data_IF_931110594414
#
_entry.id   IF_931110594414
#
_cell.length_a   1.000
_cell.length_b   1.000
_cell.length_c   1.000
_cell.angle_alpha   90.00
_cell.angle_beta   90.00
_cell.angle_gamma   90.00
#
_symmetry.space_group_name_H-M   'P 1'
#
loop_
_entity.id
_entity.type
_entity.pdbx_description
1 polymer ?
#
# COMPACT_ATOMS: atom_id res chain seq x y z
N UNK A 1 -13.85 26.17 -23.93
CA UNK A 1 -14.02 24.95 -22.88
C UNK A 1 -13.01 23.56 -23.37
N UNK A 2 -12.37 22.88 -22.20
CA UNK A 2 -11.84 21.97 -22.61
C UNK A 2 -11.99 20.95 -23.26
N UNK A 3 -11.88 20.24 -24.05
CA UNK A 3 -12.07 18.86 -24.20
C UNK A 3 -11.75 17.93 -23.56
N UNK A 4 -12.45 17.37 -22.87
CA UNK A 4 -12.38 15.57 -21.53
C UNK A 4 -12.39 14.71 -22.75
N UNK A 5 -10.70 14.02 -23.30
CA UNK A 5 -10.78 12.95 -24.26
C UNK A 5 -11.32 11.58 -23.13
N UNK A 6 -12.37 11.09 -23.58
CA UNK A 6 -12.91 9.45 -22.75
C UNK A 6 -12.48 8.43 -23.33
N UNK A 7 -11.29 8.76 -23.82
CA UNK A 7 -10.82 7.50 -24.45
C UNK A 7 -9.92 7.13 -23.49
N UNK A 8 -9.16 5.82 -23.35
CA UNK A 8 -8.79 4.54 -22.38
C UNK A 8 -7.81 5.51 -21.23
N UNK A 9 -7.64 5.24 -20.31
CA UNK A 9 -7.17 5.75 -19.42
C UNK A 9 -5.61 5.75 -19.78
N UNK A 10 -4.82 6.74 -19.30
CA UNK A 10 -3.47 6.87 -19.16
C UNK A 10 -2.54 5.66 -18.30
N UNK A 11 -1.52 4.94 -18.66
CA UNK A 11 -0.97 4.15 -18.20
C UNK A 11 -1.22 3.31 -17.35
N UNK A 12 -2.06 2.29 -17.47
CA UNK A 12 -2.66 1.32 -17.27
C UNK A 12 -1.31 0.04 -17.26
N UNK A 13 -0.28 0.38 -18.08
CA UNK A 13 0.54 -0.35 -18.62
C UNK A 13 1.47 -1.26 -17.17
N UNK A 14 1.23 -2.77 -16.96
CA UNK A 14 1.77 -3.16 -15.73
C UNK A 14 1.15 -2.93 -14.37
N UNK A 15 0.09 -2.22 -14.45
CA UNK A 15 -0.71 -2.50 -13.00
C UNK A 15 -2.28 -3.36 -13.02
N UNK A 16 -2.29 -4.34 -12.02
CA UNK A 16 -3.45 -5.14 -11.58
C UNK A 16 -5.07 -4.09 -11.72
N UNK A 17 -5.97 -4.89 -11.78
CA UNK A 17 -7.23 -4.09 -11.99
C UNK A 17 -7.84 -3.80 -10.21
N UNK A 18 -7.61 -5.15 -9.59
CA UNK A 18 -7.18 -4.91 -7.90
C UNK A 18 -6.66 -5.18 -7.24
N UNK A 19 -6.95 -4.65 -6.58
CA UNK A 19 -5.85 -5.11 -5.24
C UNK A 19 -5.97 -6.36 -4.22
N UNK A 20 -4.61 -6.81 -4.06
CA UNK A 20 -4.61 -8.87 -3.33
C UNK A 20 -5.54 -8.35 -2.34
N UNK A 21 -6.52 -9.12 -1.98
CA UNK A 21 -7.16 -9.68 -0.69
C UNK A 21 -6.47 -9.79 0.30
N UNK A 22 -6.65 -9.52 1.46
CA UNK A 22 -6.06 -10.11 2.27
C UNK A 22 -6.17 -11.68 2.40
N UNK A 23 -5.18 -12.56 3.07
CA UNK A 23 -4.89 -13.94 2.92
C UNK A 23 -5.78 -14.93 2.29
N UNK A 24 -6.17 -15.79 1.78
CA UNK A 24 -7.19 -16.62 2.23
C UNK A 24 -6.73 -18.19 2.48
N UNK A 25 -5.50 -17.54 3.17
CA UNK A 25 -4.80 -19.45 3.35
C UNK A 25 -4.83 -19.74 4.52
N UNK A 26 -5.72 -18.64 5.65
CA UNK A 26 -5.65 -19.08 6.85
C UNK A 26 -7.47 -18.48 7.30
N UNK A 27 -8.40 -19.75 7.78
CA UNK A 27 -9.17 -18.78 8.08
C UNK A 27 -9.51 -19.02 9.91
N UNK A 28 -9.85 -17.75 10.19
CA UNK A 28 -10.16 -17.31 11.39
C UNK A 28 -10.59 -18.11 12.51
N UNK A 29 -9.82 -18.32 13.80
CA UNK A 29 -10.79 -19.01 14.95
C UNK A 29 -11.11 -20.03 14.56
N UNK A 30 -10.25 -21.33 13.39
CA UNK A 30 -10.52 -22.65 13.06
C UNK A 30 -10.17 -23.92 14.10
N UNK A 31 -8.96 -23.38 14.66
CA UNK A 31 -8.23 -24.44 15.41
C UNK A 31 -8.36 -24.01 16.43
N UNK A 32 -8.10 -25.55 17.44
CA UNK A 32 -8.33 -25.26 18.88
C UNK A 32 -6.83 -24.59 19.49
N UNK A 33 -6.79 -23.45 20.38
CA UNK A 33 -5.85 -23.19 21.47
C UNK A 33 -4.91 -24.22 22.05
N UNK A 34 -3.51 -23.84 21.80
CA UNK A 34 -2.84 -24.79 22.59
C UNK A 34 -2.07 -24.11 23.52
N UNK A 35 -1.57 -24.32 24.38
CA UNK A 35 -0.83 -23.68 25.64
C UNK A 35 1.02 -23.23 24.90
N UNK A 36 1.21 -23.64 23.68
CA UNK A 36 1.95 -23.01 23.17
C UNK A 36 2.01 -21.81 22.18
N UNK A 37 0.60 -21.55 22.47
CA UNK A 37 0.06 -20.36 21.74
C UNK A 37 0.06 -19.41 22.47
N UNK A 38 -0.28 -19.37 23.92
CA UNK A 38 -0.43 -18.53 24.89
C UNK A 38 1.31 -17.74 24.92
N UNK A 39 2.26 -19.12 24.91
CA UNK A 39 4.06 -18.27 24.54
C UNK A 39 4.21 -17.56 23.83
N UNK A 40 3.60 -17.99 22.55
CA UNK A 40 3.78 -17.02 21.32
C UNK A 40 3.00 -15.59 21.41
N UNK A 41 1.67 -15.65 21.96
CA UNK A 41 1.07 -14.52 22.31
C UNK A 41 1.33 -13.44 23.43
N UNK A 42 2.18 -14.38 24.25
CA UNK A 42 2.88 -13.57 25.62
C UNK A 42 3.89 -13.18 24.88
N UNK A 43 5.20 -13.35 24.08
CA UNK A 43 5.86 -12.79 23.36
C UNK A 43 5.58 -11.65 22.38
N UNK A 44 4.66 -12.07 21.74
CA UNK A 44 3.88 -10.75 20.84
C UNK A 44 3.67 -9.51 21.87
N UNK A 45 3.01 -9.64 22.87
CA UNK A 45 2.63 -8.63 23.48
C UNK A 45 3.98 -7.79 24.02
N UNK A 46 5.27 -8.01 24.01
CA UNK A 46 6.29 -7.50 24.46
C UNK A 46 6.99 -6.67 23.10
N UNK A 47 6.41 -7.28 22.00
CA UNK A 47 7.23 -6.58 21.12
C UNK A 47 6.50 -5.00 21.16
N UNK A 48 5.58 -4.70 20.94
CA UNK A 48 5.03 -3.42 20.99
C UNK A 48 5.91 -2.32 21.83
N UNK A 49 5.85 -2.87 22.87
CA UNK A 49 6.67 -1.55 24.23
C UNK A 49 8.18 -1.58 23.84
N UNK A 50 8.80 -2.63 23.22
CA UNK A 50 9.91 -2.62 23.03
C UNK A 50 10.34 -1.57 21.82
N UNK A 51 9.01 -1.60 20.28
CA UNK A 51 9.28 -1.27 19.35
C UNK A 51 8.84 0.07 19.26
N UNK A 52 8.38 1.06 20.26
CA UNK A 52 7.83 1.99 20.72
C UNK A 52 8.85 2.65 21.56
N UNK A 53 9.78 1.84 22.16
CA UNK A 53 10.77 2.49 23.02
C UNK A 53 12.55 2.68 21.90
N UNK A 54 12.15 2.00 20.62
CA UNK A 54 13.42 2.24 19.57
C UNK A 54 12.55 3.18 18.67
N UNK A 55 11.55 3.83 19.12
CA UNK A 55 10.53 4.69 17.99
C UNK A 55 10.22 4.31 17.07
N UNK A 56 10.30 2.76 16.82
CA UNK A 56 9.35 1.88 15.43
C UNK A 56 7.61 1.92 15.65
N UNK A 57 6.99 3.31 15.42
CA UNK A 57 5.55 3.69 16.46
C UNK A 57 4.71 2.74 15.49
N UNK A 58 5.28 3.18 14.19
CA UNK A 58 3.87 2.12 12.93
C UNK A 58 4.39 0.51 12.93
N UNK A 59 5.04 -0.01 13.45
CA UNK A 59 5.30 -1.14 13.68
C UNK A 59 4.51 -2.05 14.78
N UNK A 60 4.87 -0.90 16.16
CA UNK A 60 4.21 -1.56 17.09
C UNK A 60 2.57 -0.74 17.25
N UNK A 61 2.48 -0.07 16.04
CA UNK A 61 0.80 0.18 16.06
C UNK A 61 0.42 -1.22 15.28
N UNK A 62 0.62 -1.93 14.19
CA UNK A 62 0.29 -2.73 13.74
C UNK A 62 0.24 -3.58 14.44
N UNK A 63 1.36 -4.64 15.42
CA UNK A 63 1.23 -5.60 16.13
C UNK A 63 0.12 -4.89 17.00
N UNK A 64 0.23 -4.24 18.03
CA UNK A 64 -0.80 -4.00 18.98
C UNK A 64 -2.38 -4.04 18.63
N UNK A 65 -2.67 -3.61 17.21
CA UNK A 65 -3.96 -3.90 16.29
C UNK A 65 -4.15 -4.99 16.48
N UNK A 66 -2.92 -6.19 15.37
CA UNK A 66 -3.31 -7.87 15.83
C UNK A 66 -3.82 -8.03 16.49
N UNK A 67 -2.84 -7.84 17.48
CA UNK A 67 -2.97 -8.54 18.76
C UNK A 67 -4.58 -8.45 19.76
N UNK A 68 -5.67 -7.20 19.19
CA UNK A 68 -6.87 -6.95 19.48
C UNK A 68 -7.74 -7.88 19.21
N UNK A 69 -7.17 -8.74 18.22
CA UNK A 69 -8.34 -9.80 17.39
C UNK A 69 -9.56 -9.63 17.14
N UNK A 70 -9.35 -8.28 16.79
CA UNK A 70 -11.07 -7.74 16.21
C UNK A 70 -11.19 -7.66 14.23
N UNK A 71 -9.56 -7.65 14.01
CA UNK A 71 -9.70 -7.49 12.27
C UNK A 71 -10.28 -6.79 11.60
N UNK A 72 -10.34 -5.60 12.29
CA UNK A 72 -10.97 -4.62 11.71
C UNK A 72 -10.08 -3.63 10.70
N UNK A 73 -10.29 -2.69 9.75
CA UNK A 73 -9.44 -2.29 8.84
C UNK A 73 -8.30 -1.09 9.72
N UNK A 74 -7.46 -1.10 9.43
CA UNK A 74 -6.53 0.30 9.66
C UNK A 74 -6.72 1.18 8.56
N UNK A 75 -6.71 2.39 8.83
CA UNK A 75 -6.46 3.64 8.06
C UNK A 75 -4.82 4.19 8.81
N UNK A 76 -4.06 4.81 7.52
CA UNK A 76 -2.82 4.88 8.34
C UNK A 76 -3.02 6.25 7.02
N UNK A 77 -2.34 7.42 7.60
CA UNK A 77 -1.25 8.69 6.67
C UNK A 77 -1.01 8.19 5.76
N UNK A 78 -1.27 8.08 4.44
CA UNK A 78 -0.57 7.86 3.57
C UNK A 78 0.01 8.87 2.40
N UNK A 79 0.28 10.20 2.98
CA UNK A 79 1.16 11.04 2.91
C UNK A 79 2.22 11.19 3.31
N UNK A 80 2.47 10.81 4.95
CA UNK A 80 3.70 9.89 5.57
C UNK A 80 4.37 9.18 4.26
N UNK A 81 3.69 7.63 4.19
CA UNK A 81 3.92 6.78 3.51
C UNK A 81 4.86 6.97 2.25
N UNK A 82 3.93 7.95 1.63
CA UNK A 82 4.10 8.71 -0.47
C UNK A 82 5.51 9.56 0.03
N UNK A 83 5.94 10.28 1.51
CA UNK A 83 7.13 10.70 1.62
C UNK A 83 8.08 9.78 1.61
N UNK A 84 8.18 8.40 1.49
CA UNK A 84 9.24 7.89 1.74
C UNK A 84 10.01 7.65 0.33
N UNK A 85 11.33 8.02 0.02
CA UNK A 85 12.24 8.20 -1.33
C UNK A 85 11.39 6.99 -2.27
N UNK A 86 11.44 5.70 -1.75
CA UNK A 86 10.75 4.45 -2.52
C UNK A 86 9.79 4.59 -3.14
N UNK A 87 8.91 5.53 -2.38
CA UNK A 87 7.48 5.25 -2.42
C UNK A 87 7.18 6.62 -3.57
N UNK A 88 7.83 7.68 -3.03
CA UNK A 88 7.83 8.82 -3.94
C UNK A 88 8.38 8.71 -5.19
N UNK A 89 9.57 7.77 -5.69
CA UNK A 89 10.16 7.79 -6.85
C UNK A 89 9.32 7.20 -7.62
N UNK A 90 8.89 5.56 -7.32
CA UNK A 90 7.66 4.79 -8.02
C UNK A 90 6.51 5.53 -8.62
N UNK A 91 5.79 6.58 -7.45
CA UNK A 91 4.88 7.05 -7.82
C UNK A 91 4.92 8.41 -9.29
N UNK A 92 6.09 8.44 -8.93
CA UNK A 92 6.88 10.07 -9.60
C UNK A 92 7.10 9.75 -11.07
N UNK A 93 8.08 7.94 -11.07
CA UNK A 93 7.55 7.35 -12.26
C UNK A 93 6.54 7.34 -13.29
N UNK A 94 5.66 7.29 -12.31
CA UNK A 94 4.28 6.94 -13.04
C UNK A 94 3.74 7.91 -13.47
N UNK A 95 3.32 8.94 -12.86
CA UNK A 95 3.16 10.78 -12.87
C UNK A 95 4.22 10.68 -14.63
N UNK A 96 5.62 10.71 -14.56
CA UNK A 96 5.67 10.92 -15.60
C UNK A 96 5.91 10.78 -16.93
N UNK A 97 5.68 9.07 -16.54
CA UNK A 97 4.88 8.56 -17.90
C UNK A 97 3.16 8.53 -18.23
N UNK A 98 2.69 9.56 -17.65
CA UNK A 98 1.40 10.03 -18.02
C UNK A 98 1.54 11.22 -18.53
N UNK A 99 2.32 12.33 -17.94
CA UNK A 99 2.39 13.42 -18.90
C UNK A 99 3.05 13.42 -20.13
N UNK A 100 4.27 12.07 -20.46
CA UNK A 100 4.81 11.53 -21.94
C UNK A 100 3.33 11.36 -22.88
N UNK A 101 2.59 10.77 -21.90
CA UNK A 101 1.18 9.94 -22.54
C UNK A 101 0.61 10.80 -23.46
N UNK A 102 0.44 11.67 -22.41
CA UNK A 102 -0.64 12.74 -22.44
C UNK A 102 -0.21 13.96 -23.48
N UNK A 103 1.15 14.24 -23.30
CA UNK A 103 1.63 15.16 -23.88
C UNK A 103 2.09 14.71 -26.16
N UNK A 104 2.23 13.23 -26.29
CA UNK A 104 2.33 12.40 -26.64
C UNK A 104 0.37 12.56 -28.16
N UNK A 105 -0.49 12.25 -27.24
CA UNK A 105 -1.91 12.30 -27.63
C UNK A 105 -2.11 13.47 -28.16
N UNK A 106 -1.85 14.78 -26.94
CA UNK A 106 -1.98 16.10 -27.44
C UNK A 106 -1.25 16.53 -28.90
N UNK A 107 -0.22 16.07 -29.18
CA UNK A 107 0.49 16.25 -30.29
C UNK A 107 -0.09 15.44 -32.05
N UNK A 108 -0.42 14.73 -31.22
CA UNK A 108 -1.17 13.63 -32.10
C UNK A 108 -2.84 14.29 -32.46
N UNK A 109 -2.77 15.25 -31.99
CA UNK A 109 -4.07 15.90 -31.77
C UNK A 109 -4.26 17.22 -32.40
N UNK A 110 -5.56 17.88 -32.00
CA UNK A 110 -5.73 19.45 -32.70
C UNK A 110 -4.66 20.17 -31.69
N UNK A 111 -4.19 20.20 -31.00
CA UNK A 111 -2.98 20.59 -29.71
C UNK A 111 -3.88 22.11 -29.06
N UNK A 112 -5.12 21.65 -28.90
CA UNK A 112 -5.95 22.56 -27.85
C UNK A 112 -5.87 21.94 -26.31
N UNK A 113 -5.63 23.05 -25.83
CA UNK A 113 -5.90 22.77 -24.01
C UNK A 113 -7.11 20.92 -23.80
N UNK A 114 -6.54 20.07 -22.88
CA UNK A 114 -7.34 18.94 -23.10
C UNK A 114 -6.64 18.39 -21.81
N UNK A 115 -7.51 17.35 -21.60
CA UNK A 115 -7.68 16.87 -20.06
C UNK A 115 -7.76 14.99 -20.24
N UNK A 116 -6.86 14.39 -19.96
CA UNK A 116 -6.69 13.02 -19.90
C UNK A 116 -6.81 12.25 -18.97
N UNK A 117 -8.04 11.21 -18.32
CA UNK A 117 -8.15 10.55 -17.11
C UNK A 117 -6.67 9.40 -17.02
N UNK A 118 -6.48 9.30 -15.96
CA UNK A 118 -5.33 8.52 -15.85
C UNK A 118 -5.49 7.53 -14.73
N UNK A 119 -5.43 6.48 -14.95
CA UNK A 119 -5.39 4.68 -14.01
C UNK A 119 -3.88 4.29 -14.04
N UNK A 120 -3.17 4.27 -12.80
CA UNK A 120 -1.86 3.10 -12.73
C UNK A 120 -2.34 1.45 -12.65
N UNK A 121 -3.44 1.27 -12.41
CA UNK A 121 -3.82 0.08 -11.54
C UNK A 121 -3.23 -0.26 -10.48
N UNK A 122 -3.46 -1.09 -9.85
CA UNK A 122 -2.36 -1.37 -8.66
C UNK A 122 -0.95 -1.60 -8.64
N UNK A 123 0.26 -1.50 -7.82
CA UNK A 123 1.23 -1.96 -7.92
C UNK A 123 1.83 -2.17 -6.99
N UNK A 124 2.77 -2.93 -6.92
CA UNK A 124 3.71 -3.16 -5.59
C UNK A 124 4.77 -2.06 -5.39
N UNK A 125 5.04 -1.55 -4.00
CA UNK A 125 6.39 -0.99 -3.94
C UNK A 125 7.08 -1.76 -2.71
N UNK A 126 8.24 -1.69 -2.54
CA UNK A 126 8.72 -2.45 -1.50
C UNK A 126 9.54 -1.73 -0.08
N UNK A 127 9.32 -1.53 0.53
CA UNK A 127 9.88 -0.34 1.47
C UNK A 127 11.52 -1.64 2.25
N UNK A 128 12.62 -0.88 2.27
CA UNK A 128 13.47 -1.62 2.82
C UNK A 128 13.66 -0.95 3.65
N UNK A 129 14.55 -1.76 5.01
CA UNK A 129 14.90 -1.29 6.05
C UNK A 129 15.56 0.21 6.10
N UNK A 130 16.31 0.35 5.12
CA UNK A 130 17.17 1.42 4.64
C UNK A 130 16.60 2.61 4.10
N UNK A 131 15.37 2.26 3.70
CA UNK A 131 14.15 3.63 3.61
C UNK A 131 13.54 3.71 4.76
N UNK A 132 12.74 3.06 6.14
CA UNK A 132 11.99 3.01 6.49
C UNK A 132 12.59 1.93 7.30
N UNK A 133 13.07 2.09 8.75
CA UNK A 133 13.26 0.62 9.52
C UNK A 133 11.41 0.46 10.29
N UNK A 134 10.85 1.32 10.51
CA UNK A 134 9.52 1.50 11.17
C UNK A 134 8.51 1.06 10.11
N UNK A 135 8.88 1.35 8.99
CA UNK A 135 7.24 1.06 7.94
C UNK A 135 8.24 -0.36 7.27
N UNK A 136 9.03 -0.80 7.11
CA UNK A 136 9.65 -2.03 6.57
C UNK A 136 8.77 -2.73 7.69
N UNK A 137 9.00 -2.65 9.16
CA UNK A 137 8.50 -3.82 10.01
C UNK A 137 6.74 -3.44 10.16
N UNK A 138 6.10 -2.49 9.56
CA UNK A 138 5.21 -2.25 10.03
C UNK A 138 4.30 -2.81 8.87
N UNK A 139 4.86 -2.85 7.15
CA UNK A 139 4.23 -2.90 6.05
C UNK A 139 5.31 -3.99 5.10
N UNK A 140 6.26 -3.42 5.10
CA UNK A 140 7.53 -4.07 4.28
C UNK A 140 7.24 -4.35 2.72
N UNK A 141 6.07 -4.39 2.49
CA UNK A 141 5.28 -3.88 0.79
C UNK A 141 3.98 -3.60 1.24
N UNK A 142 3.92 -2.58 0.32
CA UNK A 142 2.23 -2.38 0.29
C UNK A 142 1.88 -2.14 -1.46
N UNK A 143 0.27 -2.62 -1.85
CA UNK A 143 -0.24 -1.55 -3.13
C UNK A 143 -0.70 -0.14 -3.05
N UNK A 144 -0.25 0.30 -4.38
CA UNK A 144 -0.57 1.43 -4.12
C UNK A 144 -0.67 1.77 -5.82
N UNK A 145 -2.07 2.70 -6.06
CA UNK A 145 -2.50 3.06 -7.21
C UNK A 145 -2.45 4.69 -7.17
N UNK A 146 -2.26 4.90 -8.34
CA UNK A 146 -2.59 6.38 -8.78
C UNK A 146 -3.95 6.53 -9.34
N UNK A 147 -4.93 7.76 -9.04
CA UNK A 147 -6.10 7.72 -10.00
C UNK A 147 -5.64 8.99 -10.41
N UNK A 148 -5.97 10.10 -11.11
CA UNK A 148 -5.71 11.52 -11.73
C UNK A 148 -6.88 11.66 -13.26
N UNK A 149 -5.92 13.35 -12.87
CA UNK A 149 -6.16 13.55 -14.74
C UNK A 149 -5.34 14.71 -14.68
N UNK A 150 -4.71 14.50 -15.99
CA UNK A 150 -4.12 14.92 -16.77
C UNK A 150 -4.16 16.28 -17.60
N UNK A 151 -3.83 17.33 -17.09
CA UNK A 151 -3.77 18.52 -18.41
C UNK A 151 -2.73 19.07 -18.54
N UNK A 152 -3.13 19.20 -20.06
CA UNK A 152 -1.97 19.82 -21.62
C UNK A 152 -2.55 21.31 -21.57
N UNK A 153 -1.52 22.20 -21.32
CA UNK A 153 -2.17 23.39 -21.92
C UNK A 153 -2.40 23.68 -23.20
N UNK A 154 -2.12 24.49 -23.73
CA UNK A 154 -2.32 25.22 -25.38
C UNK A 154 -0.90 25.50 -25.70
N UNK A 155 0.03 25.10 -25.06
CA UNK A 155 1.90 25.40 -24.70
C UNK A 155 2.30 24.00 -24.79
N UNK A 156 1.20 23.35 -24.38
CA UNK A 156 2.47 21.37 -23.96
C UNK A 156 2.40 21.76 -22.66
N UNK A 157 2.39 22.55 -22.26
CA UNK A 157 2.71 22.37 -20.22
C UNK A 157 2.01 21.36 -19.40
N UNK A 158 1.95 20.67 -19.23
CA UNK A 158 1.25 19.88 -18.24
C UNK A 158 0.92 19.86 -16.45
N UNK A 159 0.22 19.48 -15.91
CA UNK A 159 -0.11 19.82 -14.65
C UNK A 159 -1.44 18.11 -14.51
N UNK A 160 -1.02 17.59 -13.30
CA UNK A 160 -1.56 16.41 -12.78
C UNK A 160 -2.26 16.23 -11.50
N UNK A 161 -3.47 16.13 -11.11
CA UNK A 161 -4.09 16.11 -9.89
C UNK A 161 -4.05 14.55 -9.56
N UNK A 162 -3.44 13.75 -8.91
CA UNK A 162 -3.72 12.64 -8.61
C UNK A 162 -4.00 12.21 -7.15
N UNK A 163 -4.86 11.19 -6.77
CA UNK A 163 -5.08 10.51 -5.43
C UNK A 163 -4.17 9.14 -5.43
N UNK A 164 -3.50 9.39 -4.77
CA UNK A 164 -2.37 7.91 -4.25
C UNK A 164 -3.34 7.16 -2.89
N UNK A 165 -3.51 5.66 -3.62
CA UNK A 165 -4.43 5.11 -2.38
C UNK A 165 -3.57 3.93 -2.34
N UNK A 166 -3.64 3.35 -1.26
CA UNK A 166 -2.90 2.49 -0.71
C UNK A 166 -4.10 1.16 -0.07
N UNK A 167 -3.04 -0.33 -0.47
CA UNK A 167 -3.68 -1.29 0.15
C UNK A 167 -2.60 -2.17 0.86
N UNK A 168 -2.85 -3.10 1.91
CA UNK A 168 -2.27 -3.89 2.42
C UNK A 168 -2.66 -4.83 3.04
N UNK A 169 -2.82 -6.09 2.67
CA UNK A 169 -3.03 -7.09 3.61
C UNK A 169 -2.40 -7.38 4.92
N UNK A 170 -2.47 -7.29 5.85
CA UNK A 170 -1.52 -7.75 6.96
C UNK A 170 -1.62 -8.60 7.55
N UNK A 171 -0.95 -9.79 7.17
CA UNK A 171 -0.95 -11.09 7.12
C UNK A 171 0.08 -12.23 7.54
N UNK A 172 0.11 -13.47 7.64
CA UNK A 172 1.25 -13.75 8.18
C UNK A 172 0.92 -15.34 7.21
N UNK A 173 1.66 -15.48 6.34
CA UNK A 173 1.72 -16.43 5.33
C UNK A 173 2.27 -18.43 6.04
N UNK A 174 1.61 -18.98 6.07
CA UNK A 174 1.98 -20.25 6.85
C UNK A 174 2.81 -20.70 5.91
N UNK A 175 3.87 -21.27 6.37
CA UNK A 175 5.14 -21.80 5.78
C UNK A 175 6.07 -21.10 4.87
N UNK A 176 5.93 -19.04 5.27
CA UNK A 176 6.58 -18.42 4.82
C UNK A 176 7.54 -17.73 6.25
N UNK A 177 8.58 -17.74 5.87
CA UNK A 177 9.51 -16.60 6.98
C UNK A 177 10.07 -15.61 5.73
N UNK A 178 10.45 -14.22 6.97
CA UNK A 178 11.32 -13.46 6.66
C UNK A 178 12.04 -13.37 7.79
N UNK A 179 13.86 -12.89 7.20
CA UNK A 179 15.10 -12.93 7.90
C UNK A 179 14.86 -14.40 8.79
N UNK A 180 14.65 -14.67 8.70
CA UNK A 180 14.68 -16.17 9.39
C UNK A 180 13.89 -16.40 10.81
N UNK A 181 12.90 -15.44 10.49
CA UNK A 181 11.54 -15.38 11.24
C UNK A 181 10.38 -16.07 10.88
N UNK A 182 9.87 -17.39 11.28
CA UNK A 182 8.62 -18.13 10.76
C UNK A 182 7.97 -17.58 10.48
N UNK A 183 6.57 -17.50 9.78
CA UNK A 183 5.46 -16.77 9.97
C UNK A 183 4.21 -17.44 10.60
N UNK A 184 4.60 -19.00 10.60
CA UNK A 184 4.12 -19.95 11.29
C UNK A 184 3.06 -20.01 12.38
N UNK A 185 4.29 -19.13 13.68
CA UNK A 185 3.53 -18.85 14.72
C UNK A 185 2.64 -17.73 15.07
N UNK A 186 3.05 -16.67 14.11
CA UNK A 186 1.72 -15.58 13.68
C UNK A 186 0.42 -16.16 13.50
N UNK A 187 0.62 -16.49 11.90
CA UNK A 187 -0.39 -16.95 11.64
C UNK A 187 -1.25 -18.07 12.19
N UNK A 188 -0.81 -18.43 13.11
CA UNK A 188 -1.49 -19.54 13.99
C UNK A 188 -2.03 -19.02 14.65
N UNK A 189 -1.96 -17.87 15.78
CA UNK A 189 -2.41 -16.93 16.40
C UNK A 189 -3.92 -16.35 16.20
N UNK A 190 -3.68 -16.07 14.27
CA UNK A 190 -4.97 -16.04 13.42
C UNK A 190 -5.90 -16.82 13.77
N UNK A 191 -5.71 -17.67 13.24
CA UNK A 191 -5.77 -19.16 13.30
C UNK A 191 -6.97 -20.09 14.53
N UNK A 192 -6.23 -19.61 15.35
CA UNK A 192 -6.93 -20.17 16.82
C UNK A 192 -7.43 -18.65 17.88
N UNK A 193 -7.68 -17.60 17.07
CA UNK A 193 -8.64 -16.69 17.38
C UNK A 193 -7.83 -15.49 18.40
N UNK A 194 -6.71 -15.73 18.72
CA UNK A 194 -5.80 -15.28 19.63
C UNK A 194 -5.22 -14.02 19.54
N UNK A 195 -5.33 -13.61 17.65
CA UNK A 195 -4.98 -12.15 17.40
C UNK A 195 -5.66 -12.42 15.33
N UNK A 196 -6.30 -11.23 15.21
CA UNK A 196 -6.63 -11.38 14.04
C UNK A 196 -5.82 -10.33 12.97
N UNK A 197 -5.32 -10.91 11.85
CA UNK A 197 -5.15 -10.42 10.84
C UNK A 197 -6.27 -8.96 9.78
N UNK A 198 -5.72 -8.19 9.30
CA UNK A 198 -6.53 -7.12 8.54
C UNK A 198 -6.10 -6.28 7.54
N UNK A 199 -6.94 -5.57 7.44
CA UNK A 199 -6.84 -4.76 5.95
C UNK A 199 -5.97 -3.08 6.47
N UNK A 200 -4.88 -2.88 5.57
CA UNK A 200 -4.34 -1.69 5.99
C UNK A 200 -4.83 -1.13 4.53
N UNK A 201 -5.57 0.44 5.07
CA UNK A 201 -5.92 1.09 3.73
C UNK A 201 -5.00 2.73 3.90
N UNK A 202 -5.18 3.37 2.99
CA UNK A 202 -4.87 4.85 3.28
C UNK A 202 -4.97 5.67 1.68
N UNK A 203 -5.23 7.12 1.92
CA UNK A 203 -5.43 7.78 0.64
C UNK A 203 -4.78 9.23 0.82
N UNK A 204 -3.83 9.52 -0.28
CA UNK A 204 -3.52 10.82 -0.38
C UNK A 204 -3.90 11.42 -1.55
N UNK A 205 -3.68 13.26 -1.43
CA UNK A 205 -4.01 13.46 -2.67
C UNK A 205 -2.53 14.54 -2.87
N UNK A 206 -2.57 14.72 -4.24
CA UNK A 206 -1.55 15.72 -4.77
C UNK A 206 -1.63 16.54 -5.99
N UNK A 207 -0.95 17.53 -6.63
CA UNK A 207 -0.77 18.09 -7.38
C UNK A 207 0.64 18.52 -7.93
N UNK A 208 1.19 17.86 -9.01
CA UNK A 208 2.40 18.11 -9.91
C UNK A 208 2.59 18.27 -10.89
#
# INVERSE_FOLDING_TARGET
MGQTDLTRPLGRDGGWADAEPPCRNAAFAELPVRPYDFLTLALCRVLPPLWSLCRLRHAAGMMRHYLRADGTPVRIDAEELLALPAVRAAADEQLARWRAEALDRWRAGPRAPAAYPADSGWRDVVITRRVSADWWLALRCAEFRLTGTVRVDGDGATAVDYRFALHKGWNFDRGGSELGIPFTPFARLHETGLAREFTVTGEAFGHA
#
